data_IF_253039372769
#
_entry.id   IF_253039372769
#
_cell.length_a   1.000
_cell.length_b   1.000
_cell.length_c   1.000
_cell.angle_alpha   90.00
_cell.angle_beta   90.00
_cell.angle_gamma   90.00
#
_symmetry.space_group_name_H-M   'P 1'
#
loop_
_entity.id
_entity.type
_entity.pdbx_description
1 polymer ?
#
# COMPACT_ATOMS: atom_id res chain seq x y z
N UNK A 1 66.67 100.62 102.92
CA UNK A 1 65.94 99.49 102.75
C UNK A 1 65.50 99.05 101.47
N UNK A 2 66.40 97.80 100.50
CA UNK A 2 66.04 98.45 98.97
C UNK A 2 64.64 97.55 98.90
N UNK A 3 63.89 97.62 98.20
CA UNK A 3 62.72 96.97 98.06
C UNK A 3 62.75 95.45 97.07
N UNK A 4 63.31 94.48 98.10
CA UNK A 4 63.05 93.11 97.06
C UNK A 4 62.18 92.56 96.54
N UNK A 5 61.96 92.97 95.47
CA UNK A 5 60.96 92.92 94.70
C UNK A 5 61.13 92.06 93.79
N UNK A 6 60.49 91.15 92.89
CA UNK A 6 60.73 90.17 91.72
C UNK A 6 60.48 90.74 90.09
N UNK A 7 62.05 91.91 90.02
CA UNK A 7 62.03 92.23 88.72
C UNK A 7 62.87 90.72 87.84
N UNK A 8 62.51 91.29 86.63
CA UNK A 8 62.69 90.63 85.39
C UNK A 8 64.38 90.02 85.44
N UNK A 9 65.46 90.32 85.96
CA UNK A 9 66.78 90.11 85.83
C UNK A 9 66.59 88.94 86.63
N UNK A 10 66.09 88.36 87.40
CA UNK A 10 65.52 87.43 88.50
C UNK A 10 64.73 86.54 88.33
N UNK A 11 63.88 86.63 86.95
CA UNK A 11 62.84 85.94 86.90
C UNK A 11 62.97 84.53 85.88
N UNK A 12 64.04 84.21 85.36
CA UNK A 12 64.40 82.83 84.95
C UNK A 12 64.70 81.63 86.04
N UNK A 13 65.09 82.22 87.25
CA UNK A 13 64.92 81.34 88.96
C UNK A 13 63.51 81.65 89.65
N UNK A 14 62.17 81.91 89.09
CA UNK A 14 60.97 82.08 89.59
C UNK A 14 60.32 81.35 89.06
N UNK A 15 59.70 80.40 89.89
CA UNK A 15 58.52 79.69 89.76
C UNK A 15 57.06 79.78 90.45
N UNK A 16 55.98 80.27 88.97
CA UNK A 16 54.48 80.45 89.98
C UNK A 16 54.33 78.78 90.58
N UNK A 17 53.70 78.89 91.79
CA UNK A 17 53.39 77.84 92.56
C UNK A 17 52.16 78.03 92.55
N UNK A 18 51.16 79.59 93.04
CA UNK A 18 49.74 79.29 92.81
C UNK A 18 49.29 80.43 91.19
N UNK A 19 48.86 79.91 90.16
CA UNK A 19 48.75 80.91 88.74
C UNK A 19 47.95 82.03 89.13
N UNK A 20 47.91 82.85 88.52
CA UNK A 20 46.88 83.94 88.36
C UNK A 20 44.80 83.45 88.53
N UNK A 21 44.61 83.79 89.91
CA UNK A 21 43.52 83.24 90.06
C UNK A 21 42.31 84.25 90.68
N UNK A 22 41.34 84.61 89.94
CA UNK A 22 40.56 85.35 90.78
C UNK A 22 39.63 84.92 91.89
N UNK A 23 40.13 85.36 93.47
CA UNK A 23 39.12 84.80 94.49
C UNK A 23 38.56 86.26 94.94
N UNK A 24 37.53 85.84 95.98
CA UNK A 24 36.86 87.18 96.49
C UNK A 24 37.45 87.14 97.76
N UNK A 25 37.68 88.25 98.26
CA UNK A 25 38.61 88.77 99.26
C UNK A 25 37.60 90.33 99.96
N UNK A 26 37.51 89.53 101.27
CA UNK A 26 36.93 90.75 101.91
C UNK A 26 37.59 92.07 102.42
N UNK A 27 37.49 93.17 101.53
CA UNK A 27 38.37 94.48 102.26
C UNK A 27 37.76 95.24 103.31
N UNK A 28 38.22 95.16 104.46
CA UNK A 28 38.09 95.92 105.70
C UNK A 28 38.27 97.20 106.13
N UNK A 29 37.89 98.30 105.63
CA UNK A 29 38.56 99.80 105.40
C UNK A 29 37.93 100.13 106.41
N UNK A 30 38.11 100.80 107.71
CA UNK A 30 37.31 101.81 109.13
C UNK A 30 36.44 100.67 109.21
N UNK A 31 35.34 101.50 109.29
CA UNK A 31 33.78 100.84 109.13
C UNK A 31 33.07 100.08 107.95
N UNK A 32 34.06 99.98 107.04
CA UNK A 32 33.58 99.47 105.39
C UNK A 32 34.12 98.13 105.12
N UNK A 33 33.33 97.60 104.94
CA UNK A 33 33.68 96.19 104.90
C UNK A 33 32.97 95.66 103.47
N UNK A 34 33.75 95.50 102.10
CA UNK A 34 33.23 94.69 101.00
C UNK A 34 33.77 93.79 100.34
N UNK A 35 33.73 93.00 99.52
CA UNK A 35 33.68 91.67 99.10
C UNK A 35 34.17 92.04 97.45
N UNK A 36 35.41 91.95 97.45
CA UNK A 36 36.03 92.42 96.03
C UNK A 36 36.68 91.37 95.41
N UNK A 37 37.03 91.13 94.08
CA UNK A 37 37.68 90.04 93.25
C UNK A 37 39.26 91.29 93.02
N UNK A 38 39.69 89.35 93.40
CA UNK A 38 41.23 89.92 92.84
C UNK A 38 41.78 88.50 92.54
N UNK A 39 43.04 89.04 91.62
CA UNK A 39 43.99 87.83 91.53
C UNK A 39 44.72 87.65 92.14
N UNK A 40 44.91 86.64 92.53
CA UNK A 40 45.88 86.15 93.19
C UNK A 40 47.23 84.99 92.95
N UNK A 41 48.14 85.44 93.06
CA UNK A 41 49.45 84.98 92.81
C UNK A 41 50.37 84.67 93.88
N UNK A 42 50.87 83.42 93.23
CA UNK A 42 51.97 82.81 94.51
C UNK A 42 53.32 82.46 93.54
N UNK A 43 54.48 83.60 93.61
CA UNK A 43 55.58 83.41 92.92
C UNK A 43 57.08 82.68 93.83
N UNK A 44 57.74 81.68 93.88
CA UNK A 44 58.93 82.09 94.78
C UNK A 44 60.02 81.95 93.91
N UNK A 45 61.37 82.36 94.17
CA UNK A 45 62.53 82.51 93.87
C UNK A 45 63.27 81.39 94.44
N UNK A 46 63.39 80.00 93.77
CA UNK A 46 63.93 78.99 94.79
C UNK A 46 65.45 79.13 94.94
N UNK A 47 66.23 80.14 94.16
CA UNK A 47 67.79 80.10 94.55
C UNK A 47 67.83 80.88 96.04
N UNK A 48 66.74 82.01 96.01
CA UNK A 48 66.59 82.52 97.72
C UNK A 48 66.31 82.49 98.42
N UNK A 49 64.89 81.29 98.54
CA UNK A 49 64.14 81.05 99.39
C UNK A 49 63.06 82.24 100.06
N UNK A 50 62.86 83.22 98.82
CA UNK A 50 61.87 84.50 98.65
C UNK A 50 60.95 83.96 97.72
N UNK A 51 59.59 84.06 98.68
CA UNK A 51 58.34 84.03 98.22
C UNK A 51 58.14 85.31 98.41
N UNK A 52 56.63 85.44 97.20
CA UNK A 52 55.69 86.50 96.98
C UNK A 52 54.47 86.16 96.86
N UNK A 53 53.64 86.88 97.43
CA UNK A 53 52.28 86.67 97.36
C UNK A 53 51.77 88.00 96.61
N UNK A 54 50.87 88.40 95.51
CA UNK A 54 50.57 89.35 95.02
C UNK A 54 49.15 89.58 94.70
N UNK A 55 48.13 90.08 95.07
CA UNK A 55 46.45 90.31 94.94
C UNK A 55 46.88 91.65 94.26
N UNK A 56 45.79 91.44 93.09
CA UNK A 56 45.49 92.68 92.17
C UNK A 56 44.52 92.65 92.15
N UNK A 57 43.72 93.81 91.77
CA UNK A 57 42.55 94.16 92.19
C UNK A 57 41.56 93.67 90.49
N UNK A 58 40.57 92.60 90.45
CA UNK A 58 40.13 92.09 89.03
C UNK A 58 39.72 93.93 87.82
N UNK A 59 39.43 94.39 88.63
CA UNK A 59 38.48 95.44 88.62
C UNK A 59 39.57 97.03 88.24
N UNK A 60 40.74 96.82 88.73
CA UNK A 60 41.72 98.00 89.05
C UNK A 60 43.05 97.34 88.86
N UNK A 61 43.71 97.01 88.30
CA UNK A 61 44.87 96.91 88.49
C UNK A 61 46.02 97.43 88.73
N UNK A 62 45.60 98.92 89.07
CA UNK A 62 46.68 99.70 89.75
C UNK A 62 46.30 99.79 91.13
N UNK A 63 45.86 98.74 92.13
CA UNK A 63 45.94 98.62 92.79
C UNK A 63 46.50 97.09 93.33
N UNK A 64 47.21 96.82 93.39
CA UNK A 64 48.55 95.71 94.09
C UNK A 64 48.75 95.73 95.53
N UNK A 65 47.98 94.31 96.22
CA UNK A 65 49.27 94.42 97.34
C UNK A 65 50.12 93.07 97.25
N UNK A 66 51.66 93.18 97.66
CA UNK A 66 52.35 92.31 97.59
C UNK A 66 52.81 91.88 99.63
N UNK A 67 52.71 90.64 99.80
CA UNK A 67 53.60 89.90 100.65
C UNK A 67 54.79 89.92 100.32
N UNK A 68 56.01 89.76 100.89
CA UNK A 68 57.30 89.58 100.71
C UNK A 68 58.11 88.57 101.67
N UNK A 69 58.40 87.21 101.25
CA UNK A 69 58.56 86.74 102.36
C UNK A 69 60.22 85.98 102.06
N UNK A 70 61.15 86.44 102.80
CA UNK A 70 62.23 85.64 102.73
C UNK A 70 62.26 84.80 104.09
N UNK A 71 63.69 84.75 104.43
CA UNK A 71 63.79 83.42 105.47
C UNK A 71 64.00 84.31 106.67
N UNK A 72 63.81 85.57 107.06
CA UNK A 72 63.98 86.44 108.37
C UNK A 72 62.56 86.59 108.97
N UNK A 73 61.53 87.45 107.44
CA UNK A 73 60.21 87.37 107.40
C UNK A 73 59.24 85.93 108.11
N UNK A 74 60.25 84.88 107.42
CA UNK A 74 59.04 83.79 107.45
C UNK A 74 59.50 83.47 109.28
N UNK A 75 60.45 83.73 109.57
CA UNK A 75 60.87 83.17 110.91
C UNK A 75 60.19 84.33 111.96
N UNK A 76 59.90 86.08 111.22
CA UNK A 76 59.21 86.59 112.29
C UNK A 76 57.77 85.68 112.56
N UNK A 77 57.16 85.61 111.36
CA UNK A 77 56.21 84.34 110.77
C UNK A 77 55.34 83.57 111.18
N UNK A 78 56.29 82.27 111.36
CA UNK A 78 56.54 81.06 112.45
C UNK A 78 56.62 81.59 113.70
N UNK A 79 57.00 82.54 114.54
CA UNK A 79 57.10 82.94 116.02
C UNK A 79 55.71 83.41 116.42
N UNK A 80 55.38 84.34 115.45
CA UNK A 80 53.92 84.84 116.02
C UNK A 80 52.92 84.45 115.91
N UNK A 81 53.04 83.32 114.83
CA UNK A 81 51.42 82.16 114.88
C UNK A 81 51.83 80.86 115.34
N UNK A 82 52.97 80.71 116.00
CA UNK A 82 53.32 79.21 116.48
C UNK A 82 53.42 78.18 115.42
N UNK A 83 54.03 78.70 114.10
CA UNK A 83 53.51 77.50 113.19
C UNK A 83 55.07 76.56 113.33
N UNK A 84 54.09 75.55 113.18
CA UNK A 84 55.28 73.81 113.32
C UNK A 84 55.83 73.45 112.20
N UNK A 85 55.93 74.05 110.77
CA UNK A 85 56.45 73.99 110.07
C UNK A 85 58.17 74.59 109.42
N UNK A 86 58.70 73.86 108.52
CA UNK A 86 59.44 74.83 108.02
C UNK A 86 59.49 75.85 106.61
N UNK A 87 60.26 76.43 106.29
CA UNK A 87 59.56 77.68 105.31
C UNK A 87 58.89 76.82 103.58
N UNK A 88 59.89 75.81 103.81
CA UNK A 88 59.07 74.88 102.41
C UNK A 88 58.05 74.23 103.17
N UNK A 89 57.61 73.47 103.90
CA UNK A 89 56.18 72.96 104.98
C UNK A 89 55.50 74.59 104.37
N UNK A 90 55.42 75.27 104.74
CA UNK A 90 54.59 76.84 104.82
C UNK A 90 54.77 77.09 103.39
N UNK A 91 55.37 77.20 102.45
CA UNK A 91 54.97 77.07 101.10
C UNK A 91 54.13 76.52 100.85
N UNK A 92 54.00 75.18 100.59
CA UNK A 92 52.99 73.90 100.56
C UNK A 92 52.01 73.93 101.48
N UNK A 93 51.99 74.13 102.61
CA UNK A 93 50.50 74.36 103.43
C UNK A 93 49.93 75.78 102.65
N UNK A 94 50.81 76.61 102.64
CA UNK A 94 49.80 78.29 102.18
C UNK A 94 49.07 77.75 100.13
N UNK A 95 50.03 77.06 99.59
CA UNK A 95 49.32 76.76 98.34
C UNK A 95 47.77 75.88 98.61
N UNK A 96 48.01 74.87 100.07
CA UNK A 96 47.06 74.23 100.18
C UNK A 96 45.69 75.10 100.33
N UNK A 97 45.87 76.12 101.32
CA UNK A 97 44.95 77.00 102.42
C UNK A 97 44.74 78.00 100.98
N UNK A 98 45.20 78.42 100.19
CA UNK A 98 44.75 78.78 98.85
C UNK A 98 43.83 77.96 98.04
N UNK A 99 44.31 76.77 97.68
CA UNK A 99 43.16 76.09 97.01
C UNK A 99 42.23 75.23 97.94
N UNK A 100 41.87 75.27 99.35
CA UNK A 100 40.75 75.31 99.84
C UNK A 100 39.91 76.84 99.80
N UNK A 101 40.56 78.11 99.30
CA UNK A 101 39.99 79.15 99.18
C UNK A 101 39.32 79.09 97.71
N UNK A 102 39.79 77.98 96.16
CA UNK A 102 39.11 77.77 95.31
C UNK A 102 37.85 77.32 95.73
N UNK A 103 37.57 76.93 96.85
CA UNK A 103 37.14 75.69 96.88
C UNK A 103 35.33 76.45 97.80
N UNK A 104 35.29 77.79 98.59
CA UNK A 104 35.03 78.42 99.69
C UNK A 104 35.18 77.66 100.77
N UNK A 105 35.97 76.81 100.97
CA UNK A 105 36.01 76.09 102.50
C UNK A 105 36.84 77.11 102.81
N UNK A 106 37.58 77.88 102.93
CA UNK A 106 38.46 78.71 103.32
C UNK A 106 38.29 80.82 102.79
N UNK A 107 38.37 81.56 103.81
CA UNK A 107 38.03 82.93 102.85
C UNK A 107 39.03 83.87 103.14
N UNK A 108 39.47 84.49 102.42
CA UNK A 108 40.26 85.86 102.32
C UNK A 108 39.40 87.29 102.67
N UNK A 109 40.44 87.62 103.74
CA UNK A 109 40.09 89.28 104.01
C UNK A 109 41.60 90.31 104.31
N UNK A 110 41.23 91.55 103.49
CA UNK A 110 42.21 92.41 103.93
C UNK A 110 41.78 93.42 105.00
N UNK A 111 42.60 93.41 105.92
CA UNK A 111 42.43 94.59 106.74
C UNK A 111 43.38 95.54 106.41
N UNK A 112 42.60 96.72 106.00
CA UNK A 112 43.56 98.22 106.26
C UNK A 112 43.13 98.85 107.59
N UNK A 113 44.23 99.07 108.30
CA UNK A 113 44.26 100.16 109.35
C UNK A 113 45.73 101.25 108.57
N UNK A 114 45.48 102.01 109.41
CA UNK A 114 45.92 103.67 108.88
C UNK A 114 47.35 103.46 108.12
N UNK A 115 48.02 102.41 108.96
CA UNK A 115 49.82 102.26 108.60
C UNK A 115 49.81 100.87 108.22
N UNK A 116 48.85 99.70 107.91
CA UNK A 116 48.83 98.50 107.91
C UNK A 116 48.13 98.06 107.29
N UNK A 117 48.34 96.84 106.57
CA UNK A 117 47.51 96.07 105.59
C UNK A 117 47.72 94.54 105.76
N UNK A 118 46.78 94.17 106.31
CA UNK A 118 46.91 92.57 106.44
C UNK A 118 46.20 91.81 105.65
N UNK A 119 46.57 90.67 105.29
CA UNK A 119 45.50 89.52 104.71
C UNK A 119 45.81 88.17 105.60
N UNK A 120 44.28 88.35 105.99
CA UNK A 120 43.77 87.07 106.30
C UNK A 120 42.89 86.03 106.21
N UNK A 121 43.43 84.85 106.13
CA UNK A 121 42.46 83.85 105.52
C UNK A 121 42.14 83.09 106.73
N UNK A 122 40.67 82.75 107.21
CA UNK A 122 40.18 82.72 107.32
C UNK A 122 38.87 81.29 107.37
N UNK A 123 38.51 80.83 108.29
CA UNK A 123 36.88 79.53 108.18
C UNK A 123 35.93 79.84 108.71
N UNK A 124 35.01 80.41 108.05
CA UNK A 124 33.46 80.72 109.00
C UNK A 124 33.16 79.99 109.98
N UNK A 125 32.96 80.07 111.01
CA UNK A 125 32.48 79.34 112.40
C UNK A 125 30.90 80.03 112.84
N UNK A 126 29.95 79.14 113.22
CA UNK A 126 28.74 80.08 114.05
C UNK A 126 29.27 80.83 115.23
N UNK A 127 30.12 80.40 115.66
CA UNK A 127 30.37 81.04 116.96
C UNK A 127 31.41 82.62 116.88
N UNK A 128 33.08 82.02 116.39
CA UNK A 128 33.44 83.07 115.74
C UNK A 128 34.37 82.52 115.02
N UNK A 129 34.82 83.11 113.76
CA UNK A 129 35.71 82.89 112.37
C UNK A 129 37.01 82.18 113.09
N UNK A 130 37.47 81.58 112.36
CA UNK A 130 39.14 80.77 113.45
C UNK A 130 39.84 81.34 111.72
N UNK A 131 40.94 82.30 112.41
CA UNK A 131 42.30 82.83 111.42
C UNK A 131 42.97 81.54 111.38
N UNK A 132 43.11 80.81 110.49
CA UNK A 132 44.38 79.98 109.77
C UNK A 132 45.78 80.68 109.21
N UNK A 133 45.84 82.00 108.87
CA UNK A 133 47.24 81.85 108.41
C UNK A 133 46.78 83.94 108.20
N UNK A 134 47.54 84.91 108.57
CA UNK A 134 47.27 86.42 108.50
C UNK A 134 49.23 86.54 108.18
N UNK A 135 48.85 87.35 107.16
CA UNK A 135 50.45 88.02 106.53
C UNK A 135 50.41 89.49 106.15
N UNK A 136 51.40 90.13 106.37
CA UNK A 136 51.31 91.46 106.68
C UNK A 136 51.74 92.12 104.96
N UNK A 137 50.88 92.68 104.42
CA UNK A 137 50.67 93.46 103.02
C UNK A 137 51.02 94.31 103.20
N UNK A 138 51.70 94.94 101.43
CA UNK A 138 52.12 96.19 101.57
C UNK A 138 51.07 96.35 100.54
N UNK A 139 50.69 98.04 100.33
CA UNK A 139 50.76 98.43 98.93
C UNK A 139 51.75 98.36 98.34
N UNK A 140 51.99 98.01 96.66
CA UNK A 140 52.72 98.68 95.82
C UNK A 140 53.12 99.63 95.41
N UNK A 141 54.41 100.14 95.13
CA UNK A 141 55.20 100.89 94.71
C UNK A 141 54.36 101.62 93.10
N UNK A 142 54.53 102.87 93.27
CA UNK A 142 53.92 102.64 91.64
C UNK A 142 54.64 102.64 90.69
N UNK A 143 56.62 102.47 90.84
CA UNK A 143 57.05 101.63 89.74
C UNK A 143 56.56 99.96 89.97
N UNK A 144 56.33 98.91 90.80
CA UNK A 144 56.31 97.84 90.81
C UNK A 144 54.87 97.53 90.47
N UNK A 145 53.79 98.89 90.31
CA UNK A 145 52.36 98.85 89.92
C UNK A 145 52.82 99.11 88.32
N UNK A 146 53.59 99.90 88.14
CA UNK A 146 53.85 100.38 86.66
C UNK A 146 54.83 98.78 85.61
N UNK A 147 55.84 98.17 86.72
CA UNK A 147 56.08 97.19 86.10
C UNK A 147 55.30 95.64 85.44
N UNK A 148 54.13 96.00 86.66
CA UNK A 148 53.50 94.30 86.39
C UNK A 148 52.49 94.98 85.48
N UNK A 149 51.86 96.14 85.42
CA UNK A 149 51.15 96.28 83.67
C UNK A 149 51.57 96.19 83.07
N UNK A 150 53.22 96.72 82.64
CA UNK A 150 53.78 96.34 81.56
C UNK A 150 53.65 95.23 81.01
N UNK A 151 53.96 94.45 82.05
CA UNK A 151 54.05 93.07 81.46
C UNK A 151 52.80 92.20 81.24
N UNK A 152 51.79 92.61 81.94
CA UNK A 152 50.58 92.12 81.69
C UNK A 152 50.32 92.72 80.29
N UNK A 153 50.63 93.30 80.05
CA UNK A 153 50.20 93.97 78.47
C UNK A 153 51.09 93.49 77.18
N UNK A 154 52.47 93.28 77.86
CA UNK A 154 52.77 92.45 76.83
C UNK A 154 52.74 91.07 76.64
N UNK A 155 51.65 90.73 77.54
CA UNK A 155 51.58 89.24 77.61
C UNK A 155 50.37 89.30 76.53
N UNK A 156 49.10 90.35 76.96
CA UNK A 156 48.04 90.43 75.88
C UNK A 156 48.48 90.91 74.76
N UNK A 157 49.34 91.30 74.46
CA UNK A 157 49.79 91.79 73.03
C UNK A 157 50.43 90.52 72.50
N UNK A 158 51.14 89.27 73.12
CA UNK A 158 52.06 88.16 72.75
C UNK A 158 50.37 87.34 72.04
N UNK A 159 49.82 87.24 73.42
CA UNK A 159 48.21 86.95 73.04
C UNK A 159 47.52 86.87 71.79
N UNK A 160 47.14 88.30 71.57
CA UNK A 160 46.60 89.13 70.61
C UNK A 160 47.04 88.95 69.02
N UNK A 161 48.53 89.56 68.93
CA UNK A 161 49.50 88.74 67.79
C UNK A 161 48.97 87.56 67.54
N UNK A 162 49.07 86.34 68.51
CA UNK A 162 48.85 85.02 67.88
C UNK A 162 47.68 84.69 67.18
N UNK A 163 46.61 85.19 68.44
CA UNK A 163 44.81 85.07 67.81
C UNK A 163 44.87 85.62 66.38
N UNK A 164 45.28 87.04 66.20
CA UNK A 164 45.11 87.49 64.86
C UNK A 164 46.00 86.51 63.45
N UNK A 165 47.45 86.03 64.01
CA UNK A 165 47.84 85.15 62.98
C UNK A 165 47.08 83.96 62.88
N UNK A 166 45.87 83.09 63.78
CA UNK A 166 45.83 82.28 64.05
C UNK A 166 44.27 82.36 62.84
N UNK A 167 43.41 83.34 63.10
CA UNK A 167 42.53 83.74 62.45
C UNK A 167 42.49 84.46 60.88
N UNK A 168 43.47 84.61 60.40
CA UNK A 168 44.46 84.74 59.28
C UNK A 168 44.42 83.54 58.38
N UNK A 169 44.93 82.89 59.47
CA UNK A 169 45.04 80.94 58.74
C UNK A 169 44.11 80.48 58.15
N UNK A 170 43.31 80.21 59.83
CA UNK A 170 41.07 80.15 59.13
C UNK A 170 41.02 80.83 57.92
N UNK A 171 40.98 81.96 58.05
CA UNK A 171 40.40 82.76 56.52
C UNK A 171 40.88 82.13 55.47
N UNK A 172 42.16 82.03 55.52
CA UNK A 172 43.11 81.40 54.05
C UNK A 172 42.29 79.93 53.52
N UNK A 173 42.46 78.63 54.24
CA UNK A 173 41.69 77.80 54.65
C UNK A 173 40.74 77.70 54.46
N UNK A 174 39.54 78.62 54.79
CA UNK A 174 38.03 78.69 54.70
C UNK A 174 37.91 79.39 52.83
N UNK A 175 38.55 80.00 52.33
CA UNK A 175 39.10 80.33 50.74
C UNK A 175 38.96 79.07 50.35
N UNK A 176 40.19 78.21 51.01
CA UNK A 176 40.17 76.84 49.57
C UNK A 176 39.29 76.35 50.22
N UNK A 177 38.66 75.97 50.82
CA UNK A 177 37.49 75.28 51.01
C UNK A 177 36.15 76.21 49.99
N UNK A 178 35.81 77.38 49.91
CA UNK A 178 34.88 77.31 49.44
C UNK A 178 35.06 77.65 47.73
N UNK A 179 36.60 77.90 47.32
CA UNK A 179 37.00 77.50 45.94
C UNK A 179 36.50 76.13 45.55
N UNK A 180 37.00 75.23 46.09
CA UNK A 180 36.56 73.69 46.09
C UNK A 180 35.65 73.41 45.83
N UNK A 181 34.43 73.72 47.34
CA UNK A 181 33.17 73.55 46.70
C UNK A 181 32.72 74.08 45.78
N UNK A 182 32.88 75.01 45.14
CA UNK A 182 31.98 75.41 43.80
C UNK A 182 32.85 75.09 42.84
N UNK A 183 34.35 74.35 42.49
CA UNK A 183 34.31 73.50 41.73
C UNK A 183 33.72 72.55 41.51
N UNK A 184 33.67 71.62 42.78
CA UNK A 184 32.48 70.98 43.07
C UNK A 184 31.09 70.56 42.59
N UNK A 185 30.48 71.76 42.70
CA UNK A 185 29.02 72.01 42.74
C UNK A 185 29.36 72.11 40.75
N UNK A 186 30.15 72.69 40.16
CA UNK A 186 30.34 72.94 39.07
C UNK A 186 30.55 71.86 37.90
N UNK A 187 31.45 70.58 38.66
CA UNK A 187 31.22 69.51 37.77
C UNK A 187 30.29 68.30 38.04
N UNK A 188 29.49 68.55 39.52
CA UNK A 188 28.04 67.87 39.60
C UNK A 188 26.82 68.70 38.44
N UNK A 189 26.78 69.89 38.30
CA UNK A 189 25.89 70.77 37.58
C UNK A 189 26.28 70.01 35.34
N UNK A 190 27.88 69.96 35.24
CA UNK A 190 28.27 69.21 34.15
C UNK A 190 27.89 67.53 33.91
N UNK A 191 27.99 66.75 35.35
CA UNK A 191 27.62 65.32 35.04
C UNK A 191 26.24 65.23 34.88
N UNK A 192 25.14 65.53 35.71
CA UNK A 192 23.55 65.89 35.51
C UNK A 192 23.40 66.39 34.39
N UNK A 193 24.11 67.35 33.82
CA UNK A 193 23.14 67.86 31.98
C UNK A 193 23.80 66.50 31.37
N UNK A 194 25.28 66.43 31.10
CA UNK A 194 25.33 64.91 30.60
C UNK A 194 24.52 63.83 31.07
N UNK A 195 24.18 63.31 32.07
CA UNK A 195 23.15 62.54 32.49
C UNK A 195 21.69 62.54 31.57
N UNK A 196 20.54 63.75 31.62
CA UNK A 196 19.90 63.98 31.10
C UNK A 196 20.25 64.12 29.67
N UNK A 197 21.37 64.32 29.18
CA UNK A 197 20.91 63.81 27.36
C UNK A 197 21.61 62.94 26.94
N UNK A 198 22.22 61.65 28.32
CA UNK A 198 22.03 60.53 27.95
C UNK A 198 20.85 59.56 27.98
N UNK A 199 20.09 59.74 28.93
CA UNK A 199 18.68 59.53 29.35
C UNK A 199 18.00 59.99 27.92
N UNK A 200 17.59 61.61 27.62
CA UNK A 200 16.70 61.64 26.40
C UNK A 200 17.62 60.68 25.27
N UNK A 201 18.25 60.72 25.01
CA UNK A 201 18.82 59.78 23.69
C UNK A 201 18.55 58.35 23.96
N UNK A 202 18.52 58.02 24.97
CA UNK A 202 18.35 56.24 25.26
C UNK A 202 16.90 56.16 24.95
N UNK A 203 15.92 57.57 25.56
CA UNK A 203 14.43 57.53 24.89
C UNK A 203 14.36 57.99 23.52
N UNK A 204 14.77 58.43 22.89
CA UNK A 204 14.64 58.72 21.57
C UNK A 204 14.57 57.19 20.64
N UNK A 205 15.98 56.67 20.99
CA UNK A 205 16.44 55.38 19.97
C UNK A 205 15.50 54.68 20.74
N UNK A 206 15.01 54.30 22.18
CA UNK A 206 14.18 53.49 22.40
C UNK A 206 12.27 53.60 21.97
N UNK A 207 12.47 55.09 21.85
CA UNK A 207 11.13 55.31 21.04
C UNK A 207 11.15 54.96 19.37
N UNK A 208 11.62 54.78 18.72
CA UNK A 208 12.01 54.88 17.57
C UNK A 208 11.90 53.01 16.90
N UNK A 209 12.64 52.56 18.12
CA UNK A 209 12.61 51.17 17.71
C UNK A 209 11.79 50.51 18.11
N UNK A 210 10.65 50.85 19.11
CA UNK A 210 9.07 50.37 19.53
C UNK A 210 8.38 51.25 18.07
N UNK A 211 8.89 52.00 17.35
CA UNK A 211 8.06 52.34 16.68
C UNK A 211 7.70 51.65 15.26
N UNK A 212 9.59 50.90 14.84
CA UNK A 212 9.89 50.18 14.03
C UNK A 212 9.36 49.22 14.24
N UNK A 213 9.54 48.21 15.60
CA UNK A 213 8.61 46.86 15.92
C UNK A 213 7.17 47.04 15.37
N UNK A 214 6.36 48.02 15.72
CA UNK A 214 5.36 48.09 15.77
C UNK A 214 4.84 47.92 13.85
N UNK A 215 5.89 48.99 13.31
CA UNK A 215 5.38 49.16 12.01
C UNK A 215 5.66 47.29 11.23
N UNK A 216 6.57 46.87 11.73
CA UNK A 216 7.23 45.37 11.24
C UNK A 216 6.20 44.33 11.64
N UNK A 217 5.16 44.61 12.82
CA UNK A 217 4.38 43.54 13.25
C UNK A 217 3.19 43.92 12.39
N UNK A 218 2.60 45.22 12.20
CA UNK A 218 1.93 45.67 11.14
C UNK A 218 1.78 44.73 9.73
N UNK A 219 3.00 45.16 9.45
CA UNK A 219 3.34 44.41 8.31
C UNK A 219 3.26 43.25 8.31
N UNK A 220 3.88 42.33 8.96
CA UNK A 220 3.94 40.54 9.40
C UNK A 220 1.87 40.22 9.30
N UNK A 221 1.09 40.69 10.35
CA UNK A 221 0.40 41.08 10.68
C UNK A 221 -0.93 41.00 9.03
N UNK A 222 -1.04 42.33 7.83
CA UNK A 222 -1.47 42.35 6.90
C UNK A 222 -0.91 41.46 5.90
N UNK A 223 0.09 40.78 6.20
CA UNK A 223 0.87 39.39 5.25
C UNK A 223 0.21 38.31 5.57
N UNK A 224 0.02 37.90 7.20
CA UNK A 224 -0.58 36.39 7.28
C UNK A 224 -2.19 36.94 6.68
N UNK A 225 -2.87 37.93 7.11
CA UNK A 225 -3.90 38.11 6.79
C UNK A 225 -4.24 37.49 5.31
N UNK A 226 -3.36 38.24 4.49
CA UNK A 226 -3.33 38.13 2.66
C UNK A 226 -3.13 36.76 2.49
N UNK A 227 -2.46 35.53 3.73
CA UNK A 227 -1.94 34.55 3.06
C UNK A 227 -2.85 33.42 3.92
N UNK A 228 -3.80 33.77 4.94
CA UNK A 228 -4.76 33.44 5.25
C UNK A 228 -5.85 33.02 4.37
N UNK A 229 -6.42 34.66 3.92
CA UNK A 229 -7.52 34.41 2.80
C UNK A 229 -7.19 33.85 1.45
N UNK A 230 -5.56 33.79 1.15
CA UNK A 230 -5.46 33.08 0.01
C UNK A 230 -5.40 31.81 0.19
N UNK A 231 -4.59 30.88 1.68
CA UNK A 231 -5.07 29.26 1.97
C UNK A 231 -6.87 28.74 2.01
N UNK A 232 -7.59 30.17 2.37
CA UNK A 232 -9.06 29.69 2.35
C UNK A 232 -9.66 29.96 1.20
N UNK A 233 -9.11 30.46 0.08
CA UNK A 233 -9.65 30.68 -1.08
C UNK A 233 -9.12 28.54 -1.75
N UNK A 234 -8.31 28.62 -1.56
CA UNK A 234 -7.50 27.16 -2.01
C UNK A 234 -8.47 26.07 -1.54
N UNK A 235 -8.62 26.30 -0.14
CA UNK A 235 -9.76 25.08 0.46
C UNK A 235 -10.90 25.05 0.04
N UNK A 236 -11.55 26.20 -0.19
CA UNK A 236 -12.90 26.23 -0.43
C UNK A 236 -12.76 25.52 -1.97
N UNK A 237 -11.75 25.92 -3.07
CA UNK A 237 -11.63 25.72 -4.34
C UNK A 237 -11.63 24.02 -4.27
N UNK A 238 -10.67 23.52 -3.07
CA UNK A 238 -9.93 22.22 -3.02
C UNK A 238 -11.49 21.64 -2.58
N UNK A 239 -12.32 22.27 -1.80
CA UNK A 239 -13.89 21.33 -1.54
C UNK A 239 -14.84 21.06 -2.11
N UNK A 240 -14.77 22.36 -3.30
CA UNK A 240 -16.06 22.45 -4.69
C UNK A 240 -15.77 20.93 -5.23
N UNK A 241 -14.23 21.70 -5.72
CA UNK A 241 -13.80 20.18 -6.38
C UNK A 241 -13.82 18.67 -5.65
N UNK A 242 -13.54 18.35 -4.28
CA UNK A 242 -14.33 17.30 -3.93
C UNK A 242 -15.73 16.67 -3.55
N UNK A 243 -16.49 17.48 -3.42
CA UNK A 243 -18.15 17.49 -4.09
C UNK A 243 -18.39 17.39 -5.47
N UNK A 244 -17.73 17.72 -6.64
CA UNK A 244 -18.09 17.81 -7.89
C UNK A 244 -17.28 15.88 -8.12
N UNK A 245 -16.59 15.71 -7.83
CA UNK A 245 -15.73 14.16 -7.47
C UNK A 245 -17.18 13.34 -6.87
N UNK A 246 -17.18 13.37 -5.59
CA UNK A 246 -18.42 12.80 -5.06
C UNK A 246 -19.93 12.44 -5.80
N UNK A 247 -19.76 13.53 -6.17
CA UNK A 247 -21.01 13.60 -7.13
C UNK A 247 -20.56 12.74 -8.62
N UNK A 248 -19.77 12.82 -9.28
CA UNK A 248 -19.79 12.32 -10.23
C UNK A 248 -19.38 10.33 -10.17
N UNK A 249 -18.71 10.13 -8.95
CA UNK A 249 -18.74 8.71 -8.40
C UNK A 249 -19.89 8.24 -8.02
N UNK A 250 -20.72 8.97 -7.38
CA UNK A 250 -22.54 8.83 -6.85
C UNK A 250 -23.38 8.52 -8.53
N UNK A 251 -22.95 9.73 -9.48
CA UNK A 251 -23.71 9.67 -10.48
C UNK A 251 -23.58 8.40 -11.21
N UNK A 252 -21.94 7.67 -11.31
CA UNK A 252 -21.10 6.60 -11.77
C UNK A 252 -21.72 5.06 -10.97
N UNK A 253 -22.08 5.43 -9.68
CA UNK A 253 -22.53 4.11 -9.17
C UNK A 253 -23.84 4.15 -9.40
N UNK A 254 -24.74 4.94 -9.70
CA UNK A 254 -26.34 5.10 -10.32
C UNK A 254 -26.34 4.26 -11.23
N UNK A 255 -25.36 5.21 -12.66
CA UNK A 255 -25.45 4.21 -14.12
C UNK A 255 -24.77 2.57 -13.82
N UNK A 256 -23.84 2.25 -12.84
CA UNK A 256 -23.50 1.03 -12.65
C UNK A 256 -24.48 0.14 -12.27
N UNK A 257 -25.75 0.72 -10.77
CA UNK A 257 -26.57 -0.18 -10.55
C UNK A 257 -27.82 -0.45 -11.78
N UNK A 258 -28.09 0.46 -12.75
CA UNK A 258 -28.85 0.60 -14.00
C UNK A 258 -28.17 -0.15 -14.91
N UNK A 259 -27.53 -0.39 -15.45
CA UNK A 259 -26.20 -1.63 -16.06
C UNK A 259 -26.56 -2.87 -16.15
N UNK A 260 -26.09 -2.70 -14.63
CA UNK A 260 -26.55 -4.11 -13.76
C UNK A 260 -27.86 -4.63 -14.12
N UNK A 261 -29.15 -3.76 -13.63
CA UNK A 261 -30.07 -4.76 -13.66
C UNK A 261 -30.61 -4.72 -14.87
N UNK A 262 -29.66 -4.03 -15.91
CA UNK A 262 -30.20 -4.34 -17.24
C UNK A 262 -29.90 -5.58 -18.13
N UNK A 263 -28.03 -5.64 -17.64
CA UNK A 263 -27.61 -6.90 -17.94
C UNK A 263 -28.23 -8.18 -17.02
N UNK A 264 -28.85 -8.12 -16.39
CA UNK A 264 -29.30 -9.31 -15.13
C UNK A 264 -30.68 -9.48 -15.63
N UNK A 265 -31.66 -8.60 -16.39
CA UNK A 265 -32.77 -8.90 -17.09
C UNK A 265 -32.19 -9.49 -18.60
N UNK A 266 -31.10 -9.08 -19.46
CA UNK A 266 -30.86 -9.51 -20.72
C UNK A 266 -30.47 -11.22 -20.22
N UNK A 267 -30.21 -11.37 -19.12
CA UNK A 267 -29.27 -12.66 -19.10
C UNK A 267 -30.72 -13.29 -18.18
N UNK A 268 -31.88 -13.25 -18.19
CA UNK A 268 -32.77 -14.20 -17.84
C UNK A 268 -33.31 -13.89 -19.25
N UNK A 269 -33.14 -12.71 -19.76
CA UNK A 269 -34.00 -13.33 -21.25
C UNK A 269 -33.33 -14.54 -22.08
N UNK A 270 -31.99 -14.09 -21.66
CA UNK A 270 -30.44 -15.33 -22.36
C UNK A 270 -31.34 -16.67 -21.79
N UNK A 271 -31.37 -16.93 -21.01
CA UNK A 271 -31.76 -18.17 -20.09
C UNK A 271 -33.09 -18.64 -20.89
N UNK A 272 -34.59 -17.73 -20.77
CA UNK A 272 -35.54 -17.77 -21.08
C UNK A 272 -35.40 -18.36 -22.59
N UNK A 273 -34.58 -17.64 -23.74
CA UNK A 273 -34.47 -18.57 -24.70
C UNK A 273 -33.68 -19.38 -24.95
N UNK A 274 -32.64 -19.50 -24.10
CA UNK A 274 -32.05 -21.06 -24.21
C UNK A 274 -33.06 -21.75 -23.93
N UNK A 275 -33.89 -22.07 -23.24
CA UNK A 275 -34.64 -23.29 -22.39
C UNK A 275 -35.65 -23.21 -24.23
N UNK A 276 -36.24 -22.09 -24.12
CA UNK A 276 -36.75 -21.82 -25.75
C UNK A 276 -36.19 -22.76 -26.70
N UNK A 277 -35.21 -22.79 -26.88
CA UNK A 277 -33.88 -22.92 -27.90
C UNK A 277 -34.21 -24.79 -27.43
N UNK A 278 -33.84 -25.02 -25.99
CA UNK A 278 -33.73 -26.14 -26.09
C UNK A 278 -35.25 -27.28 -26.09
N UNK A 279 -36.23 -26.48 -26.22
CA UNK A 279 -37.85 -27.11 -26.34
C UNK A 279 -37.61 -27.04 -28.05
N UNK A 280 -37.44 -26.31 -28.27
CA UNK A 280 -37.43 -26.11 -30.11
C UNK A 280 -36.46 -27.43 -30.59
N UNK A 281 -35.36 -27.45 -30.03
CA UNK A 281 -34.65 -28.78 -30.78
C UNK A 281 -35.02 -30.39 -30.01
N UNK A 282 -35.98 -30.61 -28.64
CA UNK A 282 -36.96 -31.59 -28.59
C UNK A 282 -38.20 -32.00 -29.43
N UNK A 283 -38.50 -30.65 -29.98
CA UNK A 283 -39.63 -30.70 -30.93
C UNK A 283 -39.28 -31.10 -32.01
N UNK A 284 -37.92 -30.60 -32.76
CA UNK A 284 -37.25 -30.99 -33.79
C UNK A 284 -36.72 -32.10 -33.90
N UNK A 285 -36.19 -32.82 -33.07
CA UNK A 285 -36.04 -34.01 -32.66
C UNK A 285 -37.11 -35.02 -32.99
N UNK A 286 -38.30 -34.74 -31.79
CA UNK A 286 -39.28 -35.52 -32.39
C UNK A 286 -40.53 -35.55 -33.80
N UNK A 287 -40.38 -34.32 -34.50
CA UNK A 287 -41.05 -34.07 -35.63
C UNK A 287 -39.35 -35.11 -36.69
N UNK A 288 -38.17 -35.15 -36.04
CA UNK A 288 -37.44 -35.32 -37.13
C UNK A 288 -37.54 -37.63 -36.94
N UNK A 289 -37.99 -37.56 -35.73
CA UNK A 289 -38.15 -39.27 -35.63
C UNK A 289 -39.61 -39.12 -36.13
N UNK A 290 -40.88 -38.65 -36.47
CA UNK A 290 -42.13 -38.95 -36.52
C UNK A 290 -41.75 -38.72 -38.18
N UNK A 291 -41.03 -37.85 -38.98
CA UNK A 291 -40.74 -38.30 -39.89
C UNK A 291 -39.94 -39.42 -40.65
N UNK A 292 -38.78 -40.13 -39.90
CA UNK A 292 -38.01 -40.94 -40.15
C UNK A 292 -39.17 -42.11 -40.18
N UNK A 293 -40.03 -42.33 -39.36
CA UNK A 293 -41.10 -43.17 -39.30
C UNK A 293 -42.08 -42.76 -40.33
N UNK A 294 -42.45 -41.96 -41.07
CA UNK A 294 -43.34 -41.67 -42.36
C UNK A 294 -42.50 -41.66 -43.25
N UNK A 295 -41.15 -41.61 -43.55
CA UNK A 295 -40.17 -41.66 -44.44
C UNK A 295 -39.61 -43.57 -44.58
N UNK A 296 -40.07 -43.96 -43.49
CA UNK A 296 -39.60 -45.91 -43.49
C UNK A 296 -41.46 -46.50 -43.73
N UNK A 297 -42.26 -45.93 -43.72
CA UNK A 297 -43.86 -46.18 -44.30
C UNK A 297 -43.45 -45.71 -45.63
N UNK A 298 -42.87 -44.79 -46.34
CA UNK A 298 -43.41 -44.24 -47.74
C UNK A 298 -41.67 -45.10 -48.23
N UNK A 299 -40.90 -45.58 -48.13
CA UNK A 299 -39.70 -46.78 -48.22
C UNK A 299 -40.67 -48.09 -48.13
N UNK A 300 -41.54 -48.57 -47.64
CA UNK A 300 -42.12 -49.54 -47.87
C UNK A 300 -43.41 -49.68 -48.89
N UNK A 301 -44.09 -48.39 -48.92
CA UNK A 301 -45.11 -48.53 -50.20
C UNK A 301 -44.49 -47.59 -51.35
N UNK A 302 -43.16 -47.14 -51.32
CA UNK A 302 -42.43 -46.54 -52.79
C UNK A 302 -41.73 -48.36 -53.47
N UNK A 303 -41.51 -48.98 -52.51
CA UNK A 303 -41.05 -50.33 -52.79
C UNK A 303 -42.52 -51.28 -53.48
N UNK A 304 -43.10 -51.24 -52.93
CA UNK A 304 -44.29 -52.03 -53.11
C UNK A 304 -45.09 -51.22 -54.42
N UNK A 305 -45.06 -49.72 -54.57
CA UNK A 305 -45.81 -48.95 -55.54
C UNK A 305 -44.46 -48.87 -56.91
N UNK A 306 -42.97 -49.34 -56.88
CA UNK A 306 -41.88 -49.27 -57.86
C UNK A 306 -42.01 -51.09 -58.42
N UNK A 307 -42.74 -52.28 -57.80
CA UNK A 307 -42.38 -53.58 -57.75
C UNK A 307 -44.40 -53.69 -58.64
N UNK A 308 -45.28 -52.98 -58.27
CA UNK A 308 -46.50 -52.86 -58.64
C UNK A 308 -46.16 -51.87 -60.17
N UNK A 309 -45.47 -50.93 -60.46
CA UNK A 309 -45.31 -50.91 -61.87
C UNK A 309 -44.12 -51.59 -62.07
N UNK A 310 -43.39 -52.20 -61.92
CA UNK A 310 -42.61 -52.85 -63.01
C UNK A 310 -43.43 -54.25 -63.47
N UNK A 311 -44.57 -54.90 -62.85
CA UNK A 311 -45.34 -55.74 -63.11
C UNK A 311 -46.33 -54.79 -64.44
N UNK A 312 -46.81 -53.77 -64.07
CA UNK A 312 -47.41 -52.73 -64.70
C UNK A 312 -47.02 -52.83 -66.63
N UNK A 313 -45.40 -52.50 -66.09
CA UNK A 313 -44.89 -52.59 -67.14
C UNK A 313 -44.65 -53.63 -68.00
N UNK A 314 -44.59 -54.92 -67.37
CA UNK A 314 -44.12 -56.00 -67.90
C UNK A 314 -45.53 -56.62 -68.60
N UNK A 315 -46.55 -56.27 -68.22
CA UNK A 315 -48.10 -56.35 -68.47
C UNK A 315 -48.35 -55.55 -69.79
N UNK A 316 -47.69 -54.11 -69.90
CA UNK A 316 -48.00 -52.87 -70.71
C UNK A 316 -47.23 -53.38 -71.69
N UNK A 317 -46.02 -54.02 -71.43
CA UNK A 317 -45.29 -54.65 -72.76
C UNK A 317 -45.90 -55.85 -73.78
N UNK A 318 -46.33 -56.66 -72.69
CA UNK A 318 -46.63 -57.55 -73.40
C UNK A 318 -47.99 -57.41 -73.85
N UNK A 319 -49.00 -56.54 -73.62
CA UNK A 319 -50.29 -56.38 -74.27
C UNK A 319 -49.87 -55.61 -75.56
N UNK A 320 -49.07 -54.84 -75.48
CA UNK A 320 -48.44 -54.08 -76.84
C UNK A 320 -47.80 -55.05 -78.05
N UNK A 321 -47.32 -55.66 -77.84
CA UNK A 321 -46.95 -57.64 -78.37
C UNK A 321 -48.25 -57.97 -78.86
N UNK A 322 -48.92 -58.54 -78.41
CA UNK A 322 -50.39 -58.64 -78.27
C UNK A 322 -51.46 -58.59 -79.19
N UNK A 323 -51.39 -56.60 -78.91
CA UNK A 323 -51.65 -55.76 -80.33
C UNK A 323 -51.05 -55.58 -81.30
N UNK A 324 -49.86 -56.23 -81.57
CA UNK A 324 -49.38 -56.05 -82.38
C UNK A 324 -49.77 -57.22 -83.75
N UNK A 325 -49.33 -58.26 -82.71
CA UNK A 325 -50.07 -59.59 -83.28
C UNK A 325 -51.34 -59.77 -83.71
N UNK A 326 -52.02 -58.73 -82.79
CA UNK A 326 -53.59 -58.84 -83.35
C UNK A 326 -53.42 -58.15 -84.81
N UNK A 327 -52.94 -57.06 -84.72
CA UNK A 327 -53.20 -56.23 -86.03
C UNK A 327 -52.79 -57.06 -86.89
N UNK A 328 -51.59 -57.62 -86.59
CA UNK A 328 -51.22 -58.89 -88.25
C UNK A 328 -51.96 -59.77 -88.18
N UNK A 329 -53.22 -60.58 -87.03
CA UNK A 329 -53.88 -61.36 -87.98
C UNK A 329 -55.26 -60.60 -88.05
N UNK A 330 -55.39 -58.96 -87.86
CA UNK A 330 -56.91 -58.96 -88.49
C UNK A 330 -56.93 -58.65 -90.00
N UNK A 331 -55.42 -57.79 -89.85
CA UNK A 331 -55.30 -57.77 -91.53
C UNK A 331 -54.94 -59.39 -92.43
N UNK A 332 -54.39 -60.08 -91.57
CA UNK A 332 -54.64 -61.79 -92.31
C UNK A 332 -56.36 -62.04 -92.37
N UNK A 333 -56.67 -61.61 -91.13
CA UNK A 333 -58.25 -62.14 -91.29
C UNK A 333 -59.33 -61.55 -92.13
N UNK A 334 -58.91 -59.81 -92.83
CA UNK A 334 -59.55 -59.38 -93.93
C UNK A 334 -58.76 -60.03 -94.70
N UNK A 335 -57.60 -60.02 -95.36
CA UNK A 335 -57.64 -60.98 -96.61
C UNK A 335 -58.20 -62.31 -97.06
N UNK A 336 -58.08 -63.17 -95.78
CA UNK A 336 -58.49 -64.57 -95.75
C UNK A 336 -60.25 -64.41 -95.76
N UNK A 337 -61.36 -62.93 -95.66
CA UNK A 337 -62.55 -63.00 -95.23
C UNK A 337 -62.65 -62.62 -97.04
N UNK A 338 -61.98 -62.00 -97.64
CA UNK A 338 -62.16 -61.78 -99.22
C UNK A 338 -61.57 -62.90 -99.85
N UNK A 339 -60.96 -63.41 -99.38
CA UNK A 339 -60.61 -65.07 -99.89
C UNK A 339 -61.46 -66.09 -99.85
N UNK A 340 -62.61 -66.02 -98.65
CA UNK A 340 -63.51 -66.68 -98.25
C UNK A 340 -65.00 -66.51 -99.24
N UNK A 341 -65.06 -65.10 -99.58
CA UNK A 341 -66.01 -64.61 -100.66
C UNK A 341 -65.75 -65.12 -101.95
N UNK A 342 -64.37 -65.20 -102.38
CA UNK A 342 -64.00 -65.72 -104.06
C UNK A 342 -64.30 -67.36 -103.80
N UNK A 343 -63.65 -67.73 -102.61
CA UNK A 343 -64.24 -69.27 -102.67
C UNK A 343 -65.09 -69.89 -102.26
N UNK A 344 -66.14 -69.13 -101.67
CA UNK A 344 -67.82 -69.17 -101.53
C UNK A 344 -68.45 -69.11 -102.50
N UNK A 345 -68.00 -68.02 -103.35
CA UNK A 345 -68.96 -68.01 -105.20
C UNK A 345 -68.30 -69.38 -105.89
N UNK A 346 -67.13 -69.62 -105.99
CA UNK A 346 -66.47 -71.13 -106.48
C UNK A 346 -67.05 -72.01 -105.95
N UNK A 347 -67.30 -72.52 -104.85
CA UNK A 347 -68.17 -73.78 -103.98
C UNK A 347 -69.31 -73.42 -104.56
N UNK A 348 -70.12 -72.22 -104.89
CA UNK A 348 -71.07 -72.30 -105.36
C UNK A 348 -71.56 -73.09 -106.59
N UNK A 349 -70.32 -72.61 -107.56
CA UNK A 349 -70.52 -72.64 -108.85
C UNK A 349 -70.14 -74.35 -109.11
N UNK A 350 -69.25 -74.80 -108.60
CA UNK A 350 -68.33 -76.37 -108.25
C UNK A 350 -69.63 -77.39 -107.44
N UNK A 351 -71.07 -76.67 -106.47
CA UNK A 351 -71.63 -77.60 -106.02
C UNK A 351 -72.82 -77.43 -107.34
N UNK A 352 -73.18 -76.92 -107.79
CA UNK A 352 -74.23 -76.57 -109.14
C UNK A 352 -73.35 -77.63 -110.38
N UNK A 353 -72.10 -77.32 -110.31
CA UNK A 353 -71.56 -78.48 -111.35
C UNK A 353 -71.39 -79.59 -110.85
N UNK A 354 -70.93 -79.85 -109.31
CA UNK A 354 -71.32 -81.44 -108.77
C UNK A 354 -72.70 -82.26 -109.04
N UNK A 355 -73.98 -81.20 -108.86
CA UNK A 355 -74.92 -81.48 -108.79
C UNK A 355 -75.01 -82.01 -110.69
N UNK A 356 -74.31 -81.64 -111.45
CA UNK A 356 -75.13 -82.07 -112.70
C UNK A 356 -73.52 -83.09 -113.03
N UNK A 357 -72.43 -83.16 -112.20
CA UNK A 357 -71.71 -84.48 -112.27
C UNK A 357 -72.28 -85.33 -112.20
N UNK A 358 -73.18 -85.62 -111.03
CA UNK A 358 -73.92 -86.41 -110.39
C UNK A 358 -74.81 -87.25 -110.92
N UNK A 359 -75.56 -86.51 -112.20
CA UNK A 359 -76.56 -86.90 -112.87
C UNK A 359 -75.86 -87.41 -114.11
N UNK A 360 -74.51 -86.85 -114.66
CA UNK A 360 -73.45 -87.52 -115.56
C UNK A 360 -73.35 -88.92 -115.21
N UNK A 361 -72.70 -88.73 -113.64
CA UNK A 361 -71.75 -89.98 -113.31
C UNK A 361 -73.32 -90.97 -113.00
N UNK A 362 -75.04 -90.41 -113.19
CA UNK A 362 -75.65 -91.40 -112.51
C UNK A 362 -75.92 -92.14 -114.00
N UNK A 363 -76.00 -91.36 -115.38
CA UNK A 363 -76.12 -91.62 -116.86
C UNK A 363 -74.89 -93.05 -117.54
N UNK A 364 -73.61 -92.52 -116.98
CA UNK A 364 -72.20 -93.05 -117.27
C UNK A 364 -72.34 -94.73 -116.42
N UNK A 365 -72.60 -94.98 -114.75
CA UNK A 365 -72.74 -96.21 -114.57
C UNK A 365 -74.13 -96.95 -115.68
N UNK A 366 -74.65 -96.21 -115.61
CA UNK A 366 -75.90 -96.97 -116.65
C UNK A 366 -75.17 -97.71 -117.74
N UNK A 367 -74.26 -96.62 -118.28
CA UNK A 367 -73.90 -96.96 -120.02
C UNK A 367 -72.64 -97.97 -119.77
N UNK A 368 -71.75 -97.73 -118.44
CA UNK A 368 -70.78 -99.09 -117.83
C UNK A 368 -71.51 -100.53 -117.70
N UNK A 369 -72.52 -100.28 -117.15
CA UNK A 369 -73.14 -101.55 -117.09
C UNK A 369 -73.89 -102.51 -118.12
N UNK A 370 -73.86 -101.88 -119.22
CA UNK A 370 -74.52 -101.90 -120.77
C UNK A 370 -72.77 -102.95 -121.49
N UNK A 371 -71.74 -102.07 -121.19
CA UNK A 371 -70.60 -102.35 -121.92
C UNK A 371 -70.37 -103.77 -120.98
N UNK A 372 -70.01 -103.32 -120.05
CA UNK A 372 -69.72 -105.00 -119.07
C UNK A 372 -70.48 -105.91 -119.72
N UNK A 373 -72.05 -106.02 -119.79
CA UNK A 373 -72.59 -106.66 -120.08
C UNK A 373 -72.19 -107.46 -121.60
N UNK A 374 -71.53 -106.57 -122.75
CA UNK A 374 -71.13 -106.60 -123.86
C UNK A 374 -69.82 -107.41 -123.64
N UNK A 375 -68.83 -106.79 -122.66
CA UNK A 375 -67.65 -107.52 -122.89
C UNK A 375 -67.89 -108.69 -122.22
N UNK A 376 -68.42 -109.38 -121.34
CA UNK A 376 -68.64 -110.19 -120.31
C UNK A 376 -69.49 -111.56 -121.90
N UNK A 377 -70.02 -111.18 -122.97
CA UNK A 377 -70.82 -111.71 -123.74
C UNK A 377 -69.98 -112.43 -124.89
N UNK A 378 -68.65 -111.15 -125.21
CA UNK A 378 -67.59 -111.34 -125.85
C UNK A 378 -66.36 -112.29 -125.30
N UNK A 379 -66.12 -112.23 -123.64
CA UNK A 379 -65.14 -113.13 -123.30
C UNK A 379 -65.71 -114.55 -123.06
N UNK A 380 -67.04 -114.67 -123.26
CA UNK A 380 -67.71 -116.10 -123.24
C UNK A 380 -67.29 -116.26 -124.73
N UNK A 381 -67.31 -115.60 -125.77
CA UNK A 381 -67.14 -116.09 -127.35
C UNK A 381 -66.10 -116.50 -127.48
N UNK A 382 -64.96 -115.69 -126.57
CA UNK A 382 -63.07 -115.85 -126.59
C UNK A 382 -63.39 -117.33 -126.45
N UNK A 383 -63.51 -117.66 -125.33
CA UNK A 383 -63.07 -118.88 -124.16
C UNK A 383 -64.49 -120.14 -125.41
N UNK A 384 -64.98 -119.95 -126.12
CA UNK A 384 -65.42 -120.78 -126.77
C UNK A 384 -64.51 -121.61 -127.86
N UNK A 385 -63.64 -120.60 -128.29
CA UNK A 385 -62.94 -121.03 -129.79
C UNK A 385 -61.52 -121.55 -128.95
N UNK A 386 -60.56 -121.19 -127.49
CA UNK A 386 -59.40 -121.64 -127.22
C UNK A 386 -59.84 -123.28 -127.32
N UNK A 387 -60.87 -123.48 -126.57
CA UNK A 387 -61.28 -124.95 -126.21
C UNK A 387 -61.26 -125.89 -127.21
N UNK A 388 -61.53 -125.20 -128.35
CA UNK A 388 -61.83 -126.03 -129.62
C UNK A 388 -60.69 -126.46 -130.38
N UNK A 389 -59.76 -125.53 -130.37
CA UNK A 389 -58.38 -125.99 -130.71
C UNK A 389 -57.57 -127.08 -129.87
N UNK A 390 -57.36 -126.68 -128.51
CA UNK A 390 -56.91 -127.19 -127.84
C UNK A 390 -57.58 -129.08 -127.70
N UNK A 391 -58.70 -129.94 -127.75
CA UNK A 391 -58.91 -130.71 -128.41
C UNK A 391 -58.18 -131.41 -129.81
N UNK A 392 -58.47 -130.68 -130.61
CA UNK A 392 -57.70 -130.66 -131.90
C UNK A 392 -56.27 -131.16 -132.02
N UNK A 393 -55.36 -130.21 -130.88
CA UNK A 393 -54.25 -130.49 -130.95
C UNK A 393 -54.22 -131.86 -130.11
N UNK A 394 -54.83 -132.25 -129.01
CA UNK A 394 -55.30 -133.74 -128.61
C UNK A 394 -54.71 -134.35 -129.66
N UNK A 395 -55.91 -134.59 -130.52
CA UNK A 395 -55.71 -135.48 -131.68
C UNK A 395 -54.64 -135.39 -132.52
N UNK A 396 -53.84 -134.39 -132.36
CA UNK A 396 -52.96 -134.35 -133.14
C UNK A 396 -51.26 -134.99 -132.51
N UNK A 397 -51.44 -135.62 -131.29
CA UNK A 397 -50.28 -135.68 -130.54
C UNK A 397 -50.46 -137.41 -130.26
N UNK A 398 -51.57 -138.04 -129.88
CA UNK A 398 -51.89 -139.59 -129.93
C UNK A 398 -51.64 -140.16 -131.26
N UNK A 399 -52.00 -139.60 -132.49
CA UNK A 399 -51.12 -139.26 -134.29
C UNK A 399 -49.89 -139.25 -133.80
N UNK A 400 -49.01 -138.54 -133.42
CA UNK A 400 -47.46 -138.48 -133.48
C UNK A 400 -46.59 -139.04 -132.85
N UNK A 401 -47.39 -139.85 -131.31
CA UNK A 401 -46.84 -141.24 -130.33
C UNK A 401 -47.28 -142.85 -131.28
N UNK A 402 -48.31 -142.61 -132.94
CA UNK A 402 -47.85 -143.51 -133.05
C UNK A 402 -46.34 -143.19 -133.86
N UNK A 403 -45.94 -144.25 -134.70
CA UNK A 403 -44.53 -144.08 -135.32
C UNK A 403 -43.44 -144.91 -134.55
N UNK A 404 -43.05 -144.33 -133.91
CA UNK A 404 -42.03 -144.56 -132.99
C UNK A 404 -41.94 -146.16 -132.28
N UNK A 405 -42.84 -146.12 -131.72
CA UNK A 405 -43.19 -147.52 -130.91
C UNK A 405 -43.07 -148.60 -131.49
N UNK A 406 -43.51 -148.73 -132.83
CA UNK A 406 -43.59 -149.92 -133.92
C UNK A 406 -42.33 -149.63 -134.48
N UNK A 407 -41.55 -148.52 -134.51
CA UNK A 407 -40.01 -148.92 -134.96
C UNK A 407 -38.76 -148.63 -133.99
N UNK A 408 -39.19 -149.08 -132.55
CA UNK A 408 -37.98 -149.21 -131.98
C UNK A 408 -38.53 -150.79 -131.16
N UNK A 409 -39.23 -151.37 -130.57
CA UNK A 409 -39.05 -152.98 -130.67
C UNK A 409 -39.16 -154.13 -132.48
N UNK A 410 -39.36 -153.39 -133.19
CA UNK A 410 -39.01 -154.32 -134.23
C UNK A 410 -36.67 -154.51 -134.54
N UNK A 411 -36.57 -153.65 -133.73
CA UNK A 411 -34.93 -153.89 -133.62
C UNK A 411 -34.46 -154.87 -132.21
N UNK A 412 -35.75 -154.47 -131.18
CA UNK A 412 -34.96 -155.77 -130.60
C UNK A 412 -35.61 -157.39 -130.63
N UNK A 413 -36.53 -157.47 -131.45
CA UNK A 413 -36.89 -158.63 -131.67
C UNK A 413 -35.45 -159.53 -132.62
N UNK A 414 -34.33 -159.00 -132.61
CA UNK A 414 -33.12 -159.41 -133.56
C UNK A 414 -32.29 -159.50 -132.32
N UNK A 415 -32.30 -159.28 -131.12
CA UNK A 415 -30.94 -159.14 -130.33
C UNK A 415 -31.01 -159.99 -129.06
N UNK A 416 -32.06 -160.41 -128.10
CA UNK A 416 -32.21 -161.24 -127.04
C UNK A 416 -32.66 -162.28 -127.18
N UNK A 417 -32.76 -163.07 -128.78
CA UNK A 417 -32.91 -163.97 -129.12
C UNK A 417 -31.71 -164.79 -129.41
N UNK A 418 -30.18 -164.21 -129.30
CA UNK A 418 -29.03 -164.74 -128.69
C UNK A 418 -28.53 -164.57 -127.83
N UNK A 419 -28.61 -163.75 -127.05
CA UNK A 419 -28.00 -164.04 -125.24
C UNK A 419 -28.96 -165.02 -124.79
N UNK A 420 -30.03 -165.83 -125.49
CA UNK A 420 -30.41 -166.77 -125.28
C UNK A 420 -29.65 -167.99 -124.59
N UNK A 421 -28.24 -168.22 -125.07
CA UNK A 421 -27.46 -169.52 -124.62
C UNK A 421 -26.62 -168.95 -123.47
N UNK A 422 -26.44 -168.23 -122.75
CA UNK A 422 -25.25 -167.73 -122.15
C UNK A 422 -25.77 -167.51 -120.49
N UNK A 423 -26.73 -166.77 -120.46
CA UNK A 423 -26.92 -166.46 -119.01
C UNK A 423 -27.60 -168.19 -117.98
N UNK A 424 -28.59 -168.82 -118.88
CA UNK A 424 -28.60 -169.85 -118.27
C UNK A 424 -27.44 -170.80 -117.54
N UNK A 425 -26.38 -170.31 -118.59
CA UNK A 425 -24.90 -171.12 -118.18
C UNK A 425 -24.13 -170.88 -117.32
N UNK A 426 -24.33 -169.13 -116.69
CA UNK A 426 -23.56 -168.58 -115.59
C UNK A 426 -23.92 -168.98 -114.66
N UNK A 427 -25.10 -168.17 -113.86
CA UNK A 427 -25.07 -167.91 -112.66
C UNK A 427 -26.01 -169.33 -111.91
N UNK A 428 -26.27 -170.79 -112.37
CA UNK A 428 -25.70 -171.49 -111.93
C UNK A 428 -24.66 -172.35 -111.12
N UNK A 429 -23.54 -170.92 -111.41
CA UNK A 429 -22.07 -171.36 -110.60
C UNK A 429 -22.68 -169.92 -109.37
N UNK A 430 -23.14 -169.00 -109.38
CA UNK A 430 -23.43 -168.43 -108.07
C UNK A 430 -24.68 -168.61 -106.99
N UNK A 431 -25.18 -169.85 -107.39
CA UNK A 431 -25.66 -170.47 -106.23
C UNK A 431 -24.86 -171.28 -105.42
N UNK A 432 -23.15 -171.29 -105.94
CA UNK A 432 -22.11 -171.90 -105.01
C UNK A 432 -21.20 -170.99 -104.51
N UNK A 433 -21.30 -169.66 -104.37
CA UNK A 433 -20.39 -168.87 -103.79
C UNK A 433 -21.13 -167.68 -102.76
N UNK A 434 -20.53 -167.43 -101.95
CA UNK A 434 -21.69 -166.80 -100.67
C UNK A 434 -22.73 -166.64 -99.96
N UNK A 435 -23.61 -167.60 -99.23
CA UNK A 435 -22.15 -168.83 -98.31
C UNK A 435 -20.80 -168.31 -97.78
N UNK A 436 -19.62 -168.42 -98.31
CA UNK A 436 -18.50 -167.82 -97.95
C UNK A 436 -18.22 -166.42 -97.56
N UNK A 437 -19.11 -165.62 -97.25
CA UNK A 437 -18.96 -164.46 -96.92
C UNK A 437 -20.15 -163.69 -95.36
N UNK A 438 -20.63 -164.99 -94.77
CA UNK A 438 -21.15 -165.38 -93.49
C UNK A 438 -20.28 -164.51 -91.99
N UNK A 439 -18.85 -164.25 -92.25
CA UNK A 439 -17.82 -164.13 -91.78
C UNK A 439 -17.55 -162.66 -91.07
N UNK A 440 -17.90 -162.00 -91.69
CA UNK A 440 -17.81 -160.41 -91.63
C UNK A 440 -18.98 -159.43 -91.59
N UNK A 441 -19.39 -157.84 -90.52
CA UNK A 441 -18.43 -157.68 -89.50
C UNK A 441 -19.15 -157.19 -88.91
N UNK A 442 -20.24 -156.94 -87.80
CA UNK A 442 -19.98 -158.30 -87.12
C UNK A 442 -19.07 -157.60 -85.72
N UNK A 443 -17.67 -156.53 -86.37
CA UNK A 443 -17.04 -156.34 -85.22
C UNK A 443 -16.10 -155.46 -85.47
N UNK A 444 -16.82 -154.46 -85.96
CA UNK A 444 -16.32 -153.04 -86.07
C UNK A 444 -17.53 -151.73 -85.95
N UNK A 445 -17.21 -151.34 -85.20
CA UNK A 445 -16.66 -150.97 -83.88
C UNK A 445 -17.07 -149.04 -83.26
N UNK A 446 -17.12 -149.08 -82.37
CA UNK A 446 -16.33 -148.03 -81.34
C UNK A 446 -16.41 -146.56 -82.22
N UNK A 447 -16.51 -145.54 -80.84
CA UNK A 447 -15.57 -144.34 -81.10
C UNK A 447 -16.29 -142.77 -81.65
N UNK A 448 -16.45 -141.91 -81.61
CA UNK A 448 -16.20 -141.05 -79.74
C UNK A 448 -16.25 -139.77 -79.90
N UNK A 449 -16.89 -139.15 -78.99
CA UNK A 449 -15.84 -137.61 -78.63
C UNK A 449 -15.96 -136.29 -79.24
N UNK A 450 -15.22 -134.96 -79.36
CA UNK A 450 -15.97 -134.39 -77.79
C UNK A 450 -14.72 -133.13 -78.07
N UNK A 451 -15.52 -131.83 -77.29
CA UNK A 451 -14.99 -130.93 -76.34
C UNK A 451 -13.60 -129.80 -77.04
N UNK A 452 -12.94 -128.86 -76.20
CA UNK A 452 -14.09 -127.46 -75.21
C UNK A 452 -13.06 -126.30 -74.85
N UNK A 453 -13.48 -125.11 -74.67
CA UNK A 453 -12.98 -123.83 -73.89
C UNK A 453 -12.31 -123.28 -73.61
N UNK A 454 -12.50 -121.98 -73.08
CA UNK A 454 -11.29 -121.18 -71.74
C UNK A 454 -10.20 -119.65 -71.58
N UNK A 455 -10.78 -118.48 -71.25
CA UNK A 455 -10.19 -118.05 -70.10
C UNK A 455 -8.91 -116.71 -70.20
N UNK A 456 -8.76 -115.52 -69.43
CA UNK A 456 -8.71 -114.25 -68.62
C UNK A 456 -7.29 -113.81 -68.57
N UNK A 457 -7.03 -112.69 -68.31
CA UNK A 457 -5.83 -112.49 -66.94
C UNK A 457 -5.03 -110.69 -66.59
N UNK A 458 -5.37 -110.11 -65.24
CA UNK A 458 -4.78 -108.99 -64.22
C UNK A 458 -4.57 -107.53 -64.97
N UNK A 459 -3.62 -106.47 -64.83
CA UNK A 459 -3.26 -105.87 -63.18
C UNK A 459 -2.61 -104.50 -63.24
N UNK A 460 -2.45 -103.55 -62.15
CA UNK A 460 -1.73 -103.08 -61.14
C UNK A 460 -1.62 -101.55 -60.86
N UNK A 461 -0.83 -100.70 -60.45
CA UNK A 461 -0.54 -101.13 -58.77
C UNK A 461 0.52 -99.46 -58.27
N UNK A 462 -0.02 -99.01 -57.52
CA UNK A 462 1.13 -98.14 -56.44
C UNK A 462 0.30 -97.31 -55.77
#
# INVERSE_FOLDING_TARGET
MDSYFINDQRRQCVRVLFPSVSLPVGVESGSMRMQELFDVVVEKMETQNLMQIRLTQSNDHSKIYLSTIDTAAYEEIRVQQALHVTFHGFTDHLIQILDSCKKDELHISLVTDSNRCTMQIYEKSSFKNLTHLFLNMKSASTETVLYHLNQTLQKFQAQATGFTSQIHQYQLEMSLKDETTEQLRNEIRSLNSKLANQENLIFSRNTEEITRLQQTLKQLGESRELEEKRLKAIINSMQEKIDQLNKEVADRVEQIIIEKNRNESTREENIKLRSLNAAIREEIERTKKELCVRQDRESKSGNMISEMKRQLQEMQNKAKLLEKQRSELEAELQAEKNICHTKKHALQISTDELANASVVISNLNKEIAVLKSKVDLRTAIAIRQEKIIQDNECQLKELKDTVAAIQQEHLRNRATNEEYAQTVKRIKEASNMIEEKYRKKINDMLVKMSDSQFYAVSMEGN
#
